data_IF_682008217885
#
_entry.id   IF_682008217885
#
_cell.length_a   1.000
_cell.length_b   1.000
_cell.length_c   1.000
_cell.angle_alpha   90.00
_cell.angle_beta   90.00
_cell.angle_gamma   90.00
#
_symmetry.space_group_name_H-M   'P 1'
#
loop_
_entity.id
_entity.type
_entity.pdbx_description
1 polymer ?
#
# COMPACT_ATOMS: atom_id res chain seq x y z
N UNK A 1 -19.58 -12.17 4.82
CA UNK A 1 -17.35 -12.71 5.38
C UNK A 1 -16.75 -11.29 4.83
N UNK A 2 -16.19 -11.12 6.58
CA UNK A 2 -15.16 -9.84 6.03
C UNK A 2 -14.11 -10.52 6.12
N UNK A 3 -13.35 -10.26 4.98
CA UNK A 3 -12.03 -10.67 4.50
C UNK A 3 -10.90 -9.47 4.91
N UNK A 4 -10.46 -10.37 5.82
CA UNK A 4 -9.47 -9.88 6.49
C UNK A 4 -8.21 -8.98 5.05
N UNK A 5 -8.69 -8.24 4.78
CA UNK A 5 -7.54 -6.92 4.00
C UNK A 5 -6.23 -7.17 5.07
N UNK A 6 -5.57 -8.12 3.96
CA UNK A 6 -3.67 -8.93 3.69
C UNK A 6 -3.42 -7.31 3.94
N UNK A 7 -2.64 -6.99 5.37
CA UNK A 7 -1.95 -5.78 5.30
C UNK A 7 -0.28 -5.35 4.63
N UNK A 8 -1.00 -5.41 3.47
CA UNK A 8 0.21 -4.78 2.59
C UNK A 8 0.94 -3.40 3.20
N UNK A 9 0.80 -2.96 4.29
CA UNK A 9 2.24 -2.02 5.13
C UNK A 9 2.97 -2.22 5.71
N UNK A 10 2.52 -4.03 5.85
CA UNK A 10 3.74 -4.80 7.15
C UNK A 10 4.73 -5.30 6.06
N UNK A 11 5.29 -5.23 5.23
CA UNK A 11 6.05 -5.93 4.41
C UNK A 11 7.29 -5.15 4.02
N UNK A 12 7.03 -3.84 3.44
CA UNK A 12 7.45 -3.39 2.49
C UNK A 12 7.93 -2.07 3.07
N UNK A 13 8.82 -2.08 3.98
CA UNK A 13 10.61 -0.72 3.98
C UNK A 13 10.78 -1.12 5.47
N UNK A 14 12.81 -1.16 5.45
CA UNK A 14 13.08 -0.46 6.79
C UNK A 14 13.23 0.74 7.17
N UNK A 15 13.33 1.10 8.81
CA UNK A 15 12.55 2.42 9.26
C UNK A 15 13.75 3.36 9.41
N UNK A 16 12.63 4.83 8.59
CA UNK A 16 13.35 6.13 9.25
C UNK A 16 11.94 6.67 9.17
N UNK A 17 11.99 7.45 10.86
CA UNK A 17 10.85 7.42 11.60
C UNK A 17 10.14 9.18 11.49
N UNK A 18 10.19 9.44 9.96
CA UNK A 18 9.97 11.13 9.81
C UNK A 18 8.21 10.66 9.40
N UNK A 19 7.34 11.04 10.30
CA UNK A 19 5.95 11.00 9.57
C UNK A 19 5.59 12.18 9.37
N UNK A 20 4.81 11.82 7.91
CA UNK A 20 4.26 12.98 7.18
C UNK A 20 3.22 13.38 6.88
N UNK A 21 2.52 14.45 7.29
CA UNK A 21 0.92 15.05 7.08
C UNK A 21 0.87 14.73 5.84
N UNK A 22 -0.93 14.74 5.48
CA UNK A 22 -1.25 14.46 4.08
C UNK A 22 -0.80 15.56 3.36
N UNK A 23 -1.07 16.52 3.97
CA UNK A 23 0.03 17.80 2.53
C UNK A 23 1.09 17.27 1.87
N UNK A 24 2.16 17.04 2.86
CA UNK A 24 3.65 16.63 2.43
C UNK A 24 3.65 15.16 1.35
N UNK A 25 2.41 14.07 1.77
CA UNK A 25 2.23 12.82 1.42
C UNK A 25 1.58 13.39 0.02
N UNK A 26 0.27 14.22 0.20
CA UNK A 26 -0.19 14.56 -1.53
C UNK A 26 1.45 15.67 -2.37
N UNK A 27 1.94 15.99 -1.86
CA UNK A 27 3.06 16.67 -2.76
C UNK A 27 4.40 15.88 -3.24
N UNK A 28 4.74 14.75 -1.86
CA UNK A 28 5.74 13.74 -2.63
C UNK A 28 5.03 13.05 -3.76
N UNK A 29 3.78 12.61 -3.79
CA UNK A 29 2.87 11.50 -4.51
C UNK A 29 2.67 12.20 -5.84
N UNK A 30 2.93 13.60 -5.62
CA UNK A 30 2.82 14.62 -7.00
C UNK A 30 1.15 14.69 -7.00
N UNK A 31 0.11 14.51 -6.28
CA UNK A 31 -1.15 14.37 -6.03
C UNK A 31 -2.00 15.38 -5.50
N UNK A 32 -2.98 15.15 -5.07
CA UNK A 32 -3.62 16.37 -4.25
C UNK A 32 -4.07 15.84 -3.12
N UNK A 33 -4.20 16.94 -1.84
CA UNK A 33 -4.50 16.53 -0.66
C UNK A 33 -5.97 15.43 -0.23
N UNK A 34 -6.69 15.51 -1.37
CA UNK A 34 -8.60 15.39 -1.26
C UNK A 34 -8.53 13.88 -1.97
N UNK A 35 -7.16 13.16 -3.02
CA UNK A 35 -7.18 12.21 -3.08
C UNK A 35 -6.38 11.55 -2.31
N UNK A 36 -5.43 12.15 -1.50
CA UNK A 36 -4.90 11.05 -0.37
C UNK A 36 -5.84 10.90 0.24
N UNK A 37 -6.90 11.76 1.14
CA UNK A 37 -7.78 11.76 2.16
C UNK A 37 -8.79 10.48 1.64
N UNK A 38 -9.33 10.44 0.82
CA UNK A 38 -10.01 10.08 -0.14
C UNK A 38 -9.53 7.99 0.02
N UNK A 39 -8.06 7.75 -0.23
CA UNK A 39 -7.38 6.73 -0.21
C UNK A 39 -7.68 6.44 1.07
N UNK A 40 -7.43 7.05 2.13
CA UNK A 40 -6.85 6.86 3.89
C UNK A 40 -8.24 6.44 4.19
N UNK A 41 -9.31 7.09 3.58
CA UNK A 41 -10.95 7.01 3.85
C UNK A 41 -11.48 5.54 3.12
N UNK A 42 -11.09 5.17 2.02
CA UNK A 42 -11.70 4.06 1.73
C UNK A 42 -10.32 2.73 2.47
N UNK A 43 -9.40 3.09 3.20
CA UNK A 43 -8.76 2.14 3.63
C UNK A 43 -7.37 1.53 2.67
N UNK A 44 -7.24 2.46 1.89
CA UNK A 44 -6.18 2.04 1.04
C UNK A 44 -4.82 2.23 1.28
N UNK A 45 -4.74 3.00 2.48
CA UNK A 45 -3.49 4.01 2.91
C UNK A 45 -2.86 2.86 4.04
N UNK A 46 -3.76 1.77 4.61
CA UNK A 46 -3.76 1.16 6.29
C UNK A 46 -5.06 0.96 6.94
N UNK A 47 -5.51 0.04 7.43
CA UNK A 47 -6.34 0.34 8.43
C UNK A 47 -6.12 1.20 9.82
N UNK A 48 -4.87 0.98 9.97
CA UNK A 48 -5.04 2.14 11.35
C UNK A 48 -4.98 3.55 10.98
N UNK A 49 -4.57 4.28 9.54
CA UNK A 49 -4.80 5.10 9.16
C UNK A 49 -6.52 5.65 9.12
N UNK A 50 -6.91 4.54 8.81
CA UNK A 50 -8.85 4.70 8.33
C UNK A 50 -9.48 4.35 9.66
N UNK A 51 -8.65 3.69 11.08
CA UNK A 51 -9.60 3.64 12.22
C UNK A 51 -8.81 5.87 13.22
N UNK A 52 -7.93 6.44 12.63
CA UNK A 52 -7.20 7.33 12.91
C UNK A 52 -6.86 7.10 13.97
N UNK A 53 -5.65 6.27 14.33
CA UNK A 53 -4.73 5.25 15.01
C UNK A 53 -3.05 5.78 14.90
N UNK A 54 -3.46 5.44 13.55
CA UNK A 54 -2.02 6.03 12.92
C UNK A 54 -1.66 7.99 13.41
N UNK A 55 -0.36 7.96 13.67
CA UNK A 55 0.19 9.69 13.77
C UNK A 55 0.69 10.34 12.68
N UNK A 56 0.51 9.77 11.57
CA UNK A 56 0.93 10.02 10.17
C UNK A 56 1.36 9.02 9.49
N UNK A 57 1.71 9.93 8.30
CA UNK A 57 2.05 8.63 7.01
C UNK A 57 3.33 8.31 6.89
N UNK A 58 3.68 7.25 6.34
CA UNK A 58 5.39 6.67 6.05
C UNK A 58 5.58 6.49 5.01
N UNK A 59 7.03 5.92 4.31
CA UNK A 59 7.48 5.67 2.98
C UNK A 59 6.27 4.70 2.21
N UNK A 60 5.41 3.63 3.63
CA UNK A 60 4.63 2.67 2.61
C UNK A 60 3.11 3.17 2.14
N UNK A 61 2.73 4.45 2.79
CA UNK A 61 1.67 5.27 2.26
C UNK A 61 2.09 6.09 1.51
N UNK A 62 3.38 6.57 0.92
CA UNK A 62 3.74 7.46 -0.29
C UNK A 62 3.85 6.73 -1.60
N UNK A 63 4.49 5.48 -1.20
CA UNK A 63 4.69 4.05 -2.49
C UNK A 63 3.06 3.86 -2.56
N UNK A 64 2.34 3.72 -1.51
CA UNK A 64 0.70 2.91 -2.27
C UNK A 64 0.27 4.50 -3.09
N UNK A 65 -0.28 5.47 -2.22
CA UNK A 65 -0.56 6.48 -3.23
C UNK A 65 0.23 6.64 -4.41
N UNK A 66 1.09 6.94 -4.70
CA UNK A 66 1.98 7.26 -5.90
C UNK A 66 1.69 5.50 -7.06
N UNK A 67 1.39 4.42 -6.31
CA UNK A 67 1.19 3.12 -6.94
C UNK A 67 -0.60 3.21 -7.74
N UNK A 68 -1.46 3.49 -6.82
CA UNK A 68 -2.53 3.76 -6.99
C UNK A 68 -3.12 4.73 -7.84
N UNK A 69 -2.16 5.83 -8.10
CA UNK A 69 -2.07 6.89 -8.95
C UNK A 69 -1.55 6.57 -10.29
N UNK A 70 -0.42 5.96 -10.51
CA UNK A 70 -0.09 5.50 -11.53
C UNK A 70 -1.17 4.34 -12.33
N UNK A 71 -2.10 3.68 -11.09
CA UNK A 71 -2.92 2.46 -11.75
C UNK A 71 -4.35 3.63 -12.72
N UNK A 72 -4.48 4.31 -11.68
CA UNK A 72 -5.53 5.00 -12.11
C UNK A 72 -4.95 5.95 -13.75
N UNK A 73 -4.10 5.84 -13.34
CA UNK A 73 -3.74 7.71 -14.78
C UNK A 73 -2.78 6.64 -16.00
N UNK A 74 -2.38 5.69 -15.73
CA UNK A 74 -1.96 5.14 -16.92
C UNK A 74 -2.69 4.32 -17.47
N UNK A 75 -3.67 3.20 -16.56
CA UNK A 75 -4.28 2.32 -17.38
C UNK A 75 -6.01 2.38 -17.14
N UNK A 76 -6.38 3.30 -16.39
CA UNK A 76 -7.60 4.10 -16.16
C UNK A 76 -8.35 2.61 -15.22
N UNK A 77 -8.05 2.26 -14.06
CA UNK A 77 -8.11 1.71 -13.25
C UNK A 77 -9.21 2.43 -11.27
N UNK A 78 -9.89 2.38 -11.67
CA UNK A 78 -10.62 2.77 -10.27
C UNK A 78 -9.74 2.94 -8.74
N UNK A 79 -9.83 3.72 -8.08
CA UNK A 79 -8.84 3.22 -6.88
C UNK A 79 -9.33 1.88 -6.19
N UNK A 80 -10.48 1.56 -5.81
CA UNK A 80 -10.75 0.44 -5.36
C UNK A 80 -10.09 -0.84 -6.13
N UNK A 81 -10.27 -0.69 -7.51
CA UNK A 81 -9.74 -1.69 -7.96
C UNK A 81 -8.12 -1.64 -7.83
N UNK A 82 -7.78 -0.30 -8.02
CA UNK A 82 -6.19 -0.32 -7.84
C UNK A 82 -5.81 -1.06 -6.51
N UNK A 83 -6.37 -0.48 -5.37
CA UNK A 83 -6.26 -1.23 -4.18
C UNK A 83 -5.87 -2.90 -4.24
N UNK A 84 -7.56 -3.62 -5.00
CA UNK A 84 -7.03 -5.20 -4.99
C UNK A 84 -6.08 -6.15 -5.54
N UNK A 85 -5.76 -4.63 -6.87
CA UNK A 85 -4.70 -5.10 -7.81
C UNK A 85 -3.39 -5.54 -6.60
N UNK A 86 -3.46 -4.12 -6.37
CA UNK A 86 -2.11 -4.57 -4.85
C UNK A 86 -1.94 -5.55 -3.94
N UNK A 87 -3.14 -5.67 -3.42
CA UNK A 87 -3.15 -6.52 -2.87
C UNK A 87 -2.73 -7.94 -3.08
N UNK A 88 -3.36 -8.24 -4.33
CA UNK A 88 -3.18 -9.59 -5.01
C UNK A 88 -1.57 -9.70 -5.46
N UNK A 89 -1.23 -8.37 -5.77
CA UNK A 89 0.26 -8.43 -6.46
C UNK A 89 1.15 -9.00 -5.48
N UNK A 90 0.93 -8.52 -4.06
CA UNK A 90 1.79 -8.77 -3.34
C UNK A 90 2.06 -10.21 -2.51
N UNK A 91 0.14 -10.08 -2.85
CA UNK A 91 0.38 -11.47 -2.43
C UNK A 91 1.02 -12.52 -3.23
N UNK A 92 0.71 -12.61 -4.34
CA UNK A 92 1.69 -13.28 -5.36
C UNK A 92 3.44 -12.92 -5.43
N UNK A 93 3.52 -12.28 -4.92
CA UNK A 93 5.46 -12.06 -4.54
C UNK A 93 5.63 -12.80 -3.08
N UNK A 94 4.38 -12.85 -2.19
CA UNK A 94 4.51 -13.81 -1.22
C UNK A 94 4.93 -15.23 -1.67
N UNK A 95 3.92 -15.94 -2.02
CA UNK A 95 3.62 -16.98 -2.54
C UNK A 95 4.79 -17.88 -3.26
N UNK A 96 5.47 -16.47 -4.34
CA UNK A 96 6.74 -16.96 -5.43
C UNK A 96 7.96 -16.92 -3.84
N UNK A 97 7.90 -16.13 -2.86
CA UNK A 97 9.50 -16.09 -2.18
C UNK A 97 8.63 -17.14 -1.62
N UNK A 98 7.66 -17.69 -1.20
CA UNK A 98 7.78 -19.36 -0.11
C UNK A 98 7.90 -19.90 -0.75
N UNK A 99 7.89 -20.31 -2.29
CA UNK A 99 7.99 -20.69 -3.03
C UNK A 99 9.55 -21.62 -3.46
N UNK A 100 10.11 -20.31 -3.81
CA UNK A 100 11.77 -20.30 -3.72
C UNK A 100 12.23 -20.62 -2.42
N UNK A 101 12.06 -20.18 -1.32
CA UNK A 101 12.39 -20.69 -0.23
C UNK A 101 12.83 -22.15 -0.08
N UNK A 102 11.19 -23.10 -0.68
CA UNK A 102 11.42 -24.36 -0.66
C UNK A 102 11.69 -24.94 -1.16
N UNK A 103 11.99 -24.13 -2.49
CA UNK A 103 12.93 -25.15 -3.28
C UNK A 103 14.16 -24.91 -3.25
N UNK A 104 14.97 -23.77 -2.13
CA UNK A 104 16.09 -24.00 -2.33
C UNK A 104 16.50 -24.67 -0.81
N UNK A 105 15.39 -25.07 0.46
CA UNK A 105 15.43 -25.70 1.38
C UNK A 105 15.43 -27.39 0.69
N UNK A 106 14.80 -27.88 -0.31
CA UNK A 106 14.71 -28.69 -0.95
C UNK A 106 15.81 -29.28 -2.11
N UNK A 107 16.46 -27.89 -2.60
CA UNK A 107 17.75 -28.05 -3.06
C UNK A 107 19.42 -28.77 -2.63
N UNK A 108 18.94 -29.01 -1.31
CA UNK A 108 19.89 -29.94 -0.39
C UNK A 108 19.01 -31.32 -0.06
#
# INVERSE_FOLDING_TARGET
MKGKRLQLARILCPSRSDTLGLEELAKLAETTVEIVASYAEQGLLGEEIQKGRAHGFGEVELYLVRRIEQLRVEYGVPSEAAGMILDLAARVEELENEIRSLREGMGR
#
